data_IF_354362576036
#
_entry.id   IF_354362576036
#
_cell.length_a   1.000
_cell.length_b   1.000
_cell.length_c   1.000
_cell.angle_alpha   90.00
_cell.angle_beta   90.00
_cell.angle_gamma   90.00
#
_symmetry.space_group_name_H-M   'P 1'
#
loop_
_entity.id
_entity.type
_entity.pdbx_description
1 polymer ?
#
# COMPACT_ATOMS: atom_id res chain seq x y z
N UNK A 1 -70.71 -12.55 9.78
CA UNK A 1 -70.13 -12.47 8.59
C UNK A 1 -70.03 -10.61 8.14
N UNK A 2 -70.71 -10.03 8.65
CA UNK A 2 -70.61 -8.21 8.22
C UNK A 2 -69.35 -7.77 8.86
N UNK A 3 -69.34 -8.34 10.31
CA UNK A 3 -68.35 -7.55 11.32
C UNK A 3 -66.71 -8.15 11.49
N UNK A 4 -66.61 -9.50 10.74
CA UNK A 4 -65.25 -9.73 10.37
C UNK A 4 -64.96 -9.09 9.18
N UNK A 5 -65.64 -8.56 7.97
CA UNK A 5 -65.14 -8.10 6.75
C UNK A 5 -64.90 -6.64 6.60
N UNK A 6 -65.55 -6.10 7.76
CA UNK A 6 -65.34 -4.60 8.14
C UNK A 6 -63.77 -4.52 9.09
N UNK A 7 -63.44 -5.33 9.77
CA UNK A 7 -62.45 -5.78 10.53
C UNK A 7 -61.39 -6.14 9.36
N UNK A 8 -61.46 -6.63 9.00
CA UNK A 8 -60.49 -7.09 7.17
C UNK A 8 -60.15 -6.03 6.30
N UNK A 9 -61.12 -5.08 6.22
CA UNK A 9 -60.78 -3.83 5.25
C UNK A 9 -60.21 -2.68 6.35
N UNK A 10 -60.21 -2.31 7.11
CA UNK A 10 -60.43 -1.35 8.36
C UNK A 10 -58.22 -1.79 8.77
N UNK A 11 -58.03 -3.52 8.73
CA UNK A 11 -56.68 -4.00 9.02
C UNK A 11 -55.99 -3.60 7.78
N UNK A 12 -56.53 -3.99 6.43
CA UNK A 12 -56.05 -4.02 5.11
C UNK A 12 -55.64 -1.92 4.48
N UNK A 13 -56.21 -1.38 5.15
CA UNK A 13 -56.22 0.53 5.26
C UNK A 13 -55.22 0.74 6.12
N UNK A 14 -55.13 0.13 7.20
CA UNK A 14 -54.05 0.51 7.92
C UNK A 14 -52.98 -0.14 7.38
N UNK A 15 -52.63 -0.65 7.33
CA UNK A 15 -51.54 -1.96 6.30
C UNK A 15 -51.20 -1.29 4.98
N UNK A 16 -52.20 -0.36 4.10
CA UNK A 16 -51.39 0.35 2.81
C UNK A 16 -51.05 1.65 3.79
N UNK A 17 -51.98 2.71 4.24
CA UNK A 17 -51.15 4.02 4.74
C UNK A 17 -49.77 3.75 5.48
N UNK A 18 -49.29 2.69 5.93
CA UNK A 18 -48.03 1.81 6.76
C UNK A 18 -46.93 1.82 5.16
N UNK A 19 -47.54 1.31 4.57
CA UNK A 19 -47.08 0.69 3.22
C UNK A 19 -46.58 2.28 2.53
N UNK A 20 -47.62 3.11 2.67
CA UNK A 20 -47.45 4.14 1.43
C UNK A 20 -46.53 5.33 2.16
N UNK A 21 -46.34 5.29 3.66
CA UNK A 21 -44.87 6.13 4.17
C UNK A 21 -43.52 5.81 3.90
N UNK A 22 -43.68 4.48 3.91
CA UNK A 22 -42.54 3.72 3.78
C UNK A 22 -41.35 3.86 2.74
N UNK A 23 -42.41 4.76 1.76
CA UNK A 23 -41.89 4.34 0.08
C UNK A 23 -41.62 6.31 -0.41
N UNK A 24 -42.20 6.80 0.59
CA UNK A 24 -41.65 8.23 0.09
C UNK A 24 -40.27 8.97 0.25
N UNK A 25 -39.85 9.20 -0.74
CA UNK A 25 -38.68 9.87 -0.91
C UNK A 25 -38.76 11.65 -0.78
N UNK A 26 -37.70 12.14 0.31
CA UNK A 26 -37.76 13.32 0.29
C UNK A 26 -36.65 13.37 0.56
N UNK A 27 -36.03 15.23 0.36
CA UNK A 27 -35.09 16.32 -0.13
C UNK A 27 -34.78 16.10 1.79
N UNK A 28 -33.63 15.70 2.50
CA UNK A 28 -33.27 15.99 3.41
C UNK A 28 -31.73 16.97 2.97
N UNK A 29 -31.83 17.93 3.74
CA UNK A 29 -31.36 19.36 4.39
C UNK A 29 -30.59 18.93 5.57
N UNK A 30 -29.37 19.39 6.18
CA UNK A 30 -28.69 19.62 7.20
C UNK A 30 -27.29 19.98 7.34
N UNK A 31 -26.74 20.08 8.56
CA UNK A 31 -25.64 20.23 8.09
C UNK A 31 -24.61 19.17 8.89
N UNK A 32 -23.42 18.82 8.46
CA UNK A 32 -22.21 18.05 8.54
C UNK A 32 -20.65 18.47 8.25
N UNK A 33 -20.17 18.83 9.98
CA UNK A 33 -18.99 19.21 10.07
C UNK A 33 -17.90 18.42 10.82
N UNK A 34 -16.71 18.47 10.89
CA UNK A 34 -15.76 18.29 11.72
C UNK A 34 -15.21 19.57 12.15
N UNK A 35 -13.92 18.98 13.03
CA UNK A 35 -12.64 20.01 13.50
C UNK A 35 -11.66 20.43 12.31
N UNK A 36 -12.15 19.66 10.96
CA UNK A 36 -10.59 20.16 10.38
C UNK A 36 -11.22 20.92 9.25
N UNK A 37 -12.64 21.19 8.69
CA UNK A 37 -12.84 21.22 7.45
C UNK A 37 -12.82 20.75 6.05
N UNK A 38 -12.69 19.33 5.93
CA UNK A 38 -12.16 18.58 5.07
C UNK A 38 -13.72 17.92 4.50
N UNK A 39 -13.53 17.15 3.38
CA UNK A 39 -14.21 16.39 2.61
C UNK A 39 -15.09 15.21 3.27
N UNK A 40 -16.50 15.45 3.62
CA UNK A 40 -17.16 14.54 4.50
C UNK A 40 -17.89 13.73 3.30
N UNK A 41 -18.62 12.58 3.46
CA UNK A 41 -18.90 11.38 2.23
C UNK A 41 -20.23 11.27 2.83
N UNK A 42 -21.47 11.59 2.21
CA UNK A 42 -22.80 11.32 2.86
C UNK A 42 -23.31 10.14 2.23
N UNK A 43 -23.72 9.12 2.22
CA UNK A 43 -23.98 7.96 1.48
C UNK A 43 -25.01 7.53 1.84
N UNK A 44 -26.32 7.06 0.84
CA UNK A 44 -27.50 6.31 2.06
C UNK A 44 -27.45 4.92 1.37
N UNK A 45 -27.93 4.36 2.95
CA UNK A 45 -27.91 3.04 3.00
C UNK A 45 -26.66 1.64 2.62
N UNK A 46 -25.28 2.86 3.17
CA UNK A 46 -23.76 2.51 2.82
C UNK A 46 -23.60 1.71 1.40
N UNK A 47 -23.68 1.91 0.38
CA UNK A 47 -24.19 1.49 -1.02
C UNK A 47 -22.78 1.34 -1.10
N UNK A 48 -21.96 2.09 -1.58
CA UNK A 48 -21.16 2.76 -1.97
C UNK A 48 -19.80 2.01 -1.08
N UNK A 49 -20.10 1.95 0.26
CA UNK A 49 -18.81 1.26 1.16
C UNK A 49 -19.05 -0.51 1.14
N UNK A 50 -20.19 -1.21 0.80
CA UNK A 50 -20.19 -2.81 0.29
C UNK A 50 -19.79 -2.68 -0.53
N UNK A 51 -19.82 -2.17 -2.24
CA UNK A 51 -19.42 -2.08 -3.07
C UNK A 51 -18.03 -2.47 -2.88
N UNK A 52 -16.76 -1.21 -2.71
CA UNK A 52 -15.86 -0.68 -2.28
C UNK A 52 -15.09 -2.13 -1.54
N UNK A 53 -15.78 -2.58 -0.24
CA UNK A 53 -15.01 -3.58 0.26
C UNK A 53 -15.24 -5.29 -0.44
N UNK A 54 -16.45 -5.42 -1.05
CA UNK A 54 -16.40 -6.42 -2.50
C UNK A 54 -15.30 -6.27 -3.26
N UNK A 55 -15.16 -5.08 -3.95
CA UNK A 55 -14.14 -4.83 -4.98
C UNK A 55 -12.82 -5.18 -4.39
N UNK A 56 -12.64 -4.40 -2.86
CA UNK A 56 -11.15 -5.24 -2.36
C UNK A 56 -10.69 -6.91 -2.27
N UNK A 57 -12.03 -7.19 -2.11
CA UNK A 57 -11.53 -8.34 -1.89
C UNK A 57 -12.03 -9.56 -3.06
N UNK A 58 -12.26 -9.20 -4.02
CA UNK A 58 -12.48 -10.02 -5.70
C UNK A 58 -12.47 -8.84 -6.69
N UNK A 59 -10.94 -9.18 -7.48
CA UNK A 59 -10.24 -8.32 -8.63
C UNK A 59 -11.22 -8.42 -9.97
N UNK A 60 -11.67 -9.42 -9.75
CA UNK A 60 -12.72 -9.92 -10.65
C UNK A 60 -14.14 -8.60 -11.17
N UNK A 61 -15.12 -8.81 -9.40
CA UNK A 61 -15.86 -8.02 -9.39
C UNK A 61 -15.29 -6.96 -9.56
N UNK A 62 -14.22 -6.02 -8.95
CA UNK A 62 -13.95 -4.62 -9.29
C UNK A 62 -13.67 -4.38 -10.46
N UNK A 63 -13.38 -5.46 -11.72
CA UNK A 63 -12.89 -4.75 -12.78
C UNK A 63 -14.13 -5.21 -13.87
N UNK A 64 -15.26 -6.00 -13.22
CA UNK A 64 -16.48 -6.28 -13.94
C UNK A 64 -17.37 -5.25 -13.79
N UNK A 65 -17.28 -4.47 -12.36
CA UNK A 65 -18.70 -3.26 -11.95
C UNK A 65 -17.61 -1.98 -12.02
N UNK A 66 -16.93 -1.83 -12.61
CA UNK A 66 -16.09 -0.10 -12.16
C UNK A 66 -16.90 0.95 -12.81
N UNK A 67 -17.54 0.44 -14.16
CA UNK A 67 -18.51 1.85 -14.43
C UNK A 67 -19.96 2.00 -14.08
N UNK A 68 -20.12 0.84 -13.11
CA UNK A 68 -21.52 0.90 -12.39
C UNK A 68 -21.23 1.68 -11.11
N UNK A 69 -20.05 1.27 -11.05
CA UNK A 69 -19.54 2.22 -8.95
C UNK A 69 -19.41 3.40 -9.73
N UNK A 70 -19.01 4.08 -10.82
CA UNK A 70 -18.48 5.34 -11.30
C UNK A 70 -19.53 6.02 -11.54
N UNK A 71 -20.63 5.43 -11.96
CA UNK A 71 -22.21 6.07 -11.87
C UNK A 71 -23.21 5.83 -9.99
N UNK A 72 -22.31 5.37 -9.87
CA UNK A 72 -23.05 5.32 -8.18
C UNK A 72 -22.57 6.67 -7.18
N UNK A 73 -21.00 6.41 -7.95
CA UNK A 73 -20.32 7.90 -6.89
C UNK A 73 -20.86 8.96 -7.01
N UNK A 74 -21.58 8.98 -8.83
CA UNK A 74 -21.70 10.57 -9.11
C UNK A 74 -23.15 10.73 -8.90
N UNK A 75 -23.87 9.51 -8.37
CA UNK A 75 -25.57 9.35 -8.36
C UNK A 75 -26.04 10.24 -7.01
N UNK A 76 -26.65 11.87 -7.10
CA UNK A 76 -26.70 12.71 -6.28
C UNK A 76 -27.86 11.95 -5.38
N UNK A 77 -28.84 10.56 -5.58
CA UNK A 77 -29.66 10.09 -4.80
C UNK A 77 -28.87 9.35 -4.32
N UNK A 78 -27.39 9.01 -4.38
CA UNK A 78 -26.63 7.84 -3.16
C UNK A 78 -25.89 8.48 -2.28
N UNK A 79 -25.51 9.58 -2.98
CA UNK A 79 -24.41 10.47 -2.57
C UNK A 79 -24.39 11.86 -3.05
N UNK A 80 -23.82 12.53 -1.67
CA UNK A 80 -23.79 14.04 -1.57
C UNK A 80 -22.60 14.28 -0.78
N UNK A 81 -21.95 15.35 -0.91
CA UNK A 81 -20.72 16.35 0.14
C UNK A 81 -21.52 17.48 0.69
N UNK A 82 -20.98 17.88 1.63
CA UNK A 82 -21.27 19.11 2.21
C UNK A 82 -20.47 20.48 1.54
N UNK A 83 -21.08 21.35 1.76
CA UNK A 83 -20.36 22.38 0.62
C UNK A 83 -19.32 23.19 1.91
N UNK A 84 -18.27 24.24 1.48
CA UNK A 84 -17.60 24.83 2.30
C UNK A 84 -18.00 25.32 3.90
N UNK A 85 -19.92 25.44 4.10
CA UNK A 85 -20.25 25.80 5.26
C UNK A 85 -20.52 24.44 5.94
N UNK A 86 -20.58 23.33 5.63
CA UNK A 86 -20.93 22.18 5.93
C UNK A 86 -22.30 21.83 5.60
N UNK A 87 -23.33 22.61 4.64
CA UNK A 87 -24.58 22.27 4.58
C UNK A 87 -24.92 21.21 3.47
N UNK A 88 -25.38 20.28 3.39
CA UNK A 88 -25.63 18.95 2.53
C UNK A 88 -27.29 18.92 1.90
N UNK A 89 -27.26 18.25 0.84
CA UNK A 89 -28.93 18.13 0.28
C UNK A 89 -29.03 17.24 -0.24
N UNK A 90 -29.58 15.80 -0.04
CA UNK A 90 -29.43 14.55 -0.30
C UNK A 90 -30.97 14.10 -0.31
N UNK A 91 -31.10 13.11 -1.83
CA UNK A 91 -32.49 12.94 -1.76
C UNK A 91 -32.86 11.37 -1.12
N UNK A 92 -33.77 10.92 0.07
CA UNK A 92 -33.70 9.39 0.18
C UNK A 92 -35.01 9.05 0.98
N UNK A 93 -35.93 8.26 1.02
CA UNK A 93 -36.51 7.61 1.85
C UNK A 93 -36.52 8.02 3.19
N UNK A 94 -37.44 8.07 4.02
CA UNK A 94 -38.03 8.50 5.56
C UNK A 94 -37.41 6.99 6.13
N UNK A 95 -37.36 5.72 5.44
CA UNK A 95 -36.69 4.51 5.96
C UNK A 95 -34.86 4.18 6.08
N UNK A 96 -34.20 5.11 4.67
CA UNK A 96 -33.50 4.98 4.95
C UNK A 96 -32.50 5.46 6.31
N UNK A 97 -30.95 5.10 5.96
CA UNK A 97 -30.06 5.51 6.57
C UNK A 97 -29.02 6.09 5.97
N UNK A 98 -28.67 7.51 6.37
CA UNK A 98 -27.57 8.82 6.11
C UNK A 98 -26.22 7.96 7.08
N UNK A 99 -25.16 7.92 6.18
CA UNK A 99 -23.94 7.05 6.88
C UNK A 99 -22.98 8.73 6.37
N UNK A 100 -22.47 9.43 7.86
CA UNK A 100 -21.35 10.30 7.50
C UNK A 100 -20.12 9.87 7.79
N UNK A 101 -18.85 9.77 6.49
CA UNK A 101 -18.10 9.51 6.44
C UNK A 101 -16.75 10.44 6.40
N UNK A 102 -15.61 10.14 6.81
CA UNK A 102 -14.60 10.92 7.05
C UNK A 102 -13.18 9.94 6.72
N UNK A 103 -12.03 9.94 6.10
CA UNK A 103 -11.23 9.53 6.75
C UNK A 103 -11.02 9.83 8.15
N UNK A 104 -10.17 8.55 8.73
CA UNK A 104 -9.76 8.71 10.27
C UNK A 104 -11.04 9.17 11.21
N UNK A 105 -12.30 9.28 11.03
CA UNK A 105 -13.59 9.85 11.69
C UNK A 105 -14.05 8.54 12.11
N UNK A 106 -15.15 8.48 12.78
CA UNK A 106 -15.55 7.29 13.45
C UNK A 106 -16.93 7.75 12.36
N UNK A 107 -17.56 6.63 11.60
CA UNK A 107 -18.46 6.85 10.73
C UNK A 107 -19.79 6.85 11.80
N UNK A 108 -20.45 7.84 11.82
CA UNK A 108 -21.82 7.88 12.19
C UNK A 108 -23.61 7.79 11.45
N UNK A 109 -23.81 7.21 11.65
CA UNK A 109 -25.35 6.87 11.20
C UNK A 109 -26.46 7.04 11.69
N UNK A 110 -27.43 8.17 11.02
CA UNK A 110 -28.79 8.29 11.05
C UNK A 110 -30.01 8.44 9.99
N UNK A 111 -30.90 7.66 10.97
CA UNK A 111 -32.20 7.59 10.13
C UNK A 111 -32.79 8.77 9.50
N UNK A 112 -33.30 8.60 8.03
CA UNK A 112 -33.81 9.79 7.60
C UNK A 112 -34.71 10.44 8.16
N UNK A 113 -35.66 9.64 8.65
CA UNK A 113 -36.70 10.34 9.25
C UNK A 113 -36.25 11.18 10.71
N UNK A 114 -35.45 10.37 11.57
CA UNK A 114 -34.84 11.21 12.97
C UNK A 114 -33.96 12.50 12.62
N UNK A 115 -33.49 12.57 11.61
CA UNK A 115 -32.58 13.79 11.02
C UNK A 115 -33.81 14.83 11.03
N UNK A 116 -35.00 14.79 9.69
CA UNK A 116 -36.04 15.84 9.27
C UNK A 116 -36.60 16.08 10.34
N UNK A 117 -37.06 15.07 11.92
CA UNK A 117 -37.84 15.22 12.89
C UNK A 117 -36.96 16.08 14.26
N UNK A 118 -35.71 16.06 14.06
CA UNK A 118 -35.15 16.51 14.90
C UNK A 118 -34.03 17.89 14.32
N UNK A 119 -34.08 17.86 13.27
CA UNK A 119 -33.03 18.60 12.45
C UNK A 119 -31.64 18.23 12.94
N UNK A 120 -31.14 17.57 13.05
CA UNK A 120 -29.79 16.50 13.53
C UNK A 120 -28.56 17.37 13.07
N UNK A 121 -27.91 18.11 13.05
CA UNK A 121 -26.34 18.31 13.21
C UNK A 121 -25.25 17.93 13.33
N UNK A 122 -24.72 17.20 12.08
CA UNK A 122 -23.91 15.75 12.26
C UNK A 122 -22.35 16.41 12.60
N UNK A 123 -21.71 16.51 13.80
CA UNK A 123 -20.27 16.81 14.09
C UNK A 123 -19.84 15.15 14.11
N UNK A 124 -18.57 15.00 13.16
CA UNK A 124 -17.97 14.16 13.36
C UNK A 124 -16.77 13.95 14.09
N UNK A 125 -16.83 13.22 14.48
CA UNK A 125 -15.55 12.88 15.74
C UNK A 125 -14.33 11.86 15.09
N UNK A 126 -13.15 12.03 15.59
CA UNK A 126 -12.22 11.37 15.02
C UNK A 126 -12.03 10.19 15.56
N UNK A 127 -12.12 9.45 14.85
CA UNK A 127 -11.59 7.76 15.14
C UNK A 127 -11.02 7.67 16.18
N UNK A 128 -10.62 6.66 17.35
CA UNK A 128 -9.73 6.41 17.99
C UNK A 128 -8.15 5.80 17.60
N UNK A 129 -7.26 6.09 17.32
CA UNK A 129 -6.02 6.09 16.67
C UNK A 129 -4.87 6.22 17.51
N UNK A 130 -3.88 5.38 17.04
CA UNK A 130 -2.30 5.10 17.62
C UNK A 130 -1.76 6.59 17.07
N UNK A 131 -1.07 6.92 18.33
CA UNK A 131 0.20 8.03 17.58
C UNK A 131 1.09 7.47 17.12
N UNK A 132 2.04 8.14 16.23
CA UNK A 132 3.47 7.41 15.61
C UNK A 132 4.74 7.80 17.16
N UNK A 133 4.88 7.20 17.42
CA UNK A 133 6.86 7.38 18.39
C UNK A 133 7.06 8.18 17.62
N UNK A 134 7.62 9.58 18.14
CA UNK A 134 8.63 10.02 17.49
C UNK A 134 10.04 10.11 17.87
N UNK A 135 11.05 9.89 17.35
CA UNK A 135 12.20 9.70 17.54
C UNK A 135 13.12 10.48 16.77
N UNK A 136 14.32 11.40 17.94
CA UNK A 136 14.57 12.30 16.95
C UNK A 136 16.01 12.05 17.02
N UNK A 137 16.43 10.64 16.96
CA UNK A 137 17.67 10.36 16.86
C UNK A 137 17.32 9.85 14.79
N UNK A 138 18.67 11.06 14.32
CA UNK A 138 19.25 11.56 13.04
C UNK A 138 19.76 9.85 12.80
N UNK A 139 20.67 9.67 13.21
CA UNK A 139 21.35 8.18 12.82
C UNK A 139 21.17 7.27 13.67
N UNK A 140 21.20 6.09 13.15
CA UNK A 140 20.71 4.86 14.00
C UNK A 140 21.98 4.67 15.44
N UNK A 141 21.83 4.31 16.52
CA UNK A 141 22.46 3.81 17.20
C UNK A 141 23.19 2.88 17.07
N UNK A 142 22.88 1.89 16.34
CA UNK A 142 23.54 0.44 16.09
C UNK A 142 23.43 0.59 14.49
N UNK A 143 24.06 -0.05 13.78
CA UNK A 143 24.20 -0.16 12.05
C UNK A 143 24.26 -1.98 11.88
N UNK A 144 22.99 -2.70 11.74
CA UNK A 144 23.47 -3.93 11.58
C UNK A 144 23.50 -4.34 9.76
N UNK A 145 24.19 -4.70 9.04
CA UNK A 145 24.43 -5.24 8.00
C UNK A 145 24.63 -6.47 7.59
N UNK A 146 23.89 -6.95 7.20
CA UNK A 146 23.93 -8.79 6.86
C UNK A 146 22.98 -9.18 5.60
N UNK A 147 23.87 -10.58 5.26
CA UNK A 147 22.96 -11.02 4.21
C UNK A 147 21.80 -12.32 4.82
N UNK A 148 20.89 -11.69 4.98
CA UNK A 148 19.86 -12.27 5.08
C UNK A 148 18.38 -13.32 4.53
N UNK A 149 17.97 -14.24 4.68
CA UNK A 149 17.00 -14.66 4.00
C UNK A 149 15.81 -14.69 4.68
N UNK A 150 14.70 -13.74 4.17
CA UNK A 150 13.81 -14.09 4.52
C UNK A 150 12.60 -15.17 4.99
N UNK A 151 12.04 -14.72 5.89
CA UNK A 151 11.44 -15.75 6.79
C UNK A 151 9.92 -15.58 6.82
N UNK A 152 9.77 -14.07 6.95
CA UNK A 152 8.23 -13.88 6.06
C UNK A 152 8.17 -12.00 6.24
N UNK A 153 7.36 -11.09 5.65
CA UNK A 153 6.98 -9.96 5.19
C UNK A 153 5.35 -9.85 5.05
N UNK A 154 5.18 -8.74 6.33
CA UNK A 154 3.86 -8.63 6.58
C UNK A 154 3.81 -7.85 6.36
N UNK A 155 2.45 -7.15 6.20
CA UNK A 155 1.52 -5.75 5.81
C UNK A 155 1.45 -5.07 7.47
N UNK A 156 2.08 -3.75 7.65
CA UNK A 156 1.56 -2.94 8.68
C UNK A 156 -0.08 -2.29 8.34
N UNK A 157 -0.96 -2.50 8.95
CA UNK A 157 -2.30 -1.63 9.13
C UNK A 157 -1.83 -0.31 9.21
N UNK A 158 -1.49 0.61 8.50
CA UNK A 158 -1.35 2.19 8.97
C UNK A 158 -2.39 2.95 8.91
N UNK A 159 -3.71 2.34 8.51
CA UNK A 159 -4.90 3.20 8.76
C UNK A 159 -5.26 3.76 10.52
N UNK A 160 -4.52 2.71 11.73
CA UNK A 160 -4.89 2.60 12.95
C UNK A 160 -4.17 3.98 13.42
N UNK A 161 -2.99 4.90 12.52
CA UNK A 161 -2.29 5.82 13.16
C UNK A 161 -3.20 7.22 13.06
N UNK A 162 -3.03 8.09 13.69
CA UNK A 162 -3.28 9.65 13.47
C UNK A 162 -2.44 10.43 12.67
N UNK A 163 -1.35 10.12 12.28
CA UNK A 163 -0.38 10.80 11.71
C UNK A 163 -1.02 9.90 9.70
N UNK A 164 -0.86 10.71 8.56
CA UNK A 164 -1.21 10.53 7.37
C UNK A 164 0.53 9.64 7.21
N UNK A 165 0.39 8.61 7.54
CA UNK A 165 1.66 7.39 6.73
C UNK A 165 1.58 7.45 5.46
N UNK A 166 2.40 8.01 4.55
CA UNK A 166 2.22 7.66 2.60
C UNK A 166 3.16 6.48 2.41
N UNK A 167 4.13 6.10 3.30
CA UNK A 167 4.81 5.05 2.87
C UNK A 167 3.67 3.57 3.45
N UNK A 168 3.81 2.78 2.56
CA UNK A 168 3.43 1.20 2.95
C UNK A 168 4.43 0.80 4.06
N UNK A 169 3.87 0.27 5.15
CA UNK A 169 4.88 -0.41 6.66
C UNK A 169 4.62 -1.90 6.73
N UNK A 170 5.94 -2.59 6.79
CA UNK A 170 6.07 -3.95 6.72
C UNK A 170 6.85 -4.41 8.05
N UNK A 171 6.11 -5.31 8.29
CA UNK A 171 6.69 -5.80 9.70
C UNK A 171 7.79 -7.23 8.79
N UNK A 172 9.26 -7.26 9.04
CA UNK A 172 10.05 -7.89 7.98
C UNK A 172 10.67 -8.75 9.02
N UNK A 173 10.90 -9.99 9.03
CA UNK A 173 11.52 -11.54 9.99
C UNK A 173 12.06 -12.51 8.91
N UNK A 174 13.68 -12.10 8.88
CA UNK A 174 14.92 -12.59 8.41
C UNK A 174 16.16 -13.32 9.13
N UNK A 175 16.35 -14.49 8.79
CA UNK A 175 17.05 -15.12 9.14
C UNK A 175 18.67 -14.74 8.79
N UNK A 176 19.51 -14.64 9.56
CA UNK A 176 20.42 -13.82 9.54
C UNK A 176 21.50 -14.61 9.16
N UNK A 177 22.25 -15.24 7.99
CA UNK A 177 23.11 -15.92 7.66
C UNK A 177 24.77 -15.48 7.96
N UNK A 178 24.94 -13.76 7.46
CA UNK A 178 26.13 -13.72 7.29
C UNK A 178 26.45 -11.97 7.43
N UNK A 179 27.22 -11.70 9.00
CA UNK A 179 26.98 -9.80 9.29
C UNK A 179 28.45 -9.93 9.28
N UNK A 180 28.12 -7.97 8.87
CA UNK A 180 29.15 -7.49 8.07
C UNK A 180 29.50 -5.95 8.83
N UNK A 181 28.66 -5.58 9.55
CA UNK A 181 28.82 -4.77 11.00
C UNK A 181 28.26 -4.95 12.05
N UNK A 182 27.84 -4.26 12.98
CA UNK A 182 27.33 -4.47 14.34
C UNK A 182 26.87 -5.70 14.63
N UNK A 183 26.80 -6.75 15.67
CA UNK A 183 26.82 -7.78 16.32
C UNK A 183 25.36 -7.94 16.51
N UNK A 184 24.26 -8.40 15.85
CA UNK A 184 23.30 -8.70 15.93
C UNK A 184 23.14 -10.79 17.12
N UNK A 185 22.78 -10.60 18.36
CA UNK A 185 22.74 -11.62 19.30
C UNK A 185 22.03 -13.16 18.45
N UNK A 186 20.79 -12.17 18.46
CA UNK A 186 20.37 -13.45 17.64
C UNK A 186 20.40 -14.02 16.21
N UNK A 187 20.12 -15.32 15.77
CA UNK A 187 20.24 -15.82 14.81
C UNK A 187 18.67 -14.96 13.48
N UNK A 188 17.72 -14.68 14.28
CA UNK A 188 16.58 -13.96 13.54
C UNK A 188 16.81 -12.78 14.14
N UNK A 189 16.41 -11.60 12.91
CA UNK A 189 16.13 -10.73 13.29
C UNK A 189 14.61 -9.91 12.34
N UNK A 190 13.95 -9.00 13.75
CA UNK A 190 12.64 -8.82 13.00
C UNK A 190 12.59 -7.10 13.01
N UNK A 191 12.38 -6.61 12.04
CA UNK A 191 12.43 -4.80 11.77
C UNK A 191 11.34 -4.48 10.90
N UNK A 192 10.87 -3.34 11.34
CA UNK A 192 10.48 -2.76 10.59
C UNK A 192 10.97 -2.03 9.26
N UNK A 193 9.60 -2.11 8.00
CA UNK A 193 10.34 -1.21 6.62
C UNK A 193 9.22 -0.77 6.44
N UNK A 194 9.74 0.48 5.90
CA UNK A 194 9.00 1.73 4.97
C UNK A 194 8.91 1.64 3.46
N UNK A 195 8.22 1.83 2.84
CA UNK A 195 8.31 1.72 1.22
C UNK A 195 6.96 2.43 0.92
N UNK A 196 7.47 3.61 -0.40
CA UNK A 196 7.10 4.59 -0.70
C UNK A 196 6.52 4.06 -2.41
N UNK A 197 5.81 3.36 -2.63
CA UNK A 197 5.42 2.79 -4.23
C UNK A 197 6.64 2.48 -5.05
N UNK A 198 7.29 1.62 -4.38
CA UNK A 198 8.43 1.34 -5.20
C UNK A 198 8.14 0.23 -6.32
N UNK A 199 8.88 0.27 -7.25
CA UNK A 199 8.46 -0.95 -8.59
C UNK A 199 8.68 -1.93 -7.76
N UNK A 200 8.46 -3.11 -8.14
CA UNK A 200 9.05 -4.39 -7.75
C UNK A 200 10.38 -4.83 -7.67
N UNK A 201 11.33 -4.27 -8.47
CA UNK A 201 12.70 -4.59 -8.59
C UNK A 201 13.63 -3.27 -7.32
N UNK A 202 12.80 -2.88 -6.67
CA UNK A 202 13.06 -1.82 -5.70
C UNK A 202 12.63 -2.25 -3.81
N UNK A 203 11.67 -3.35 -3.75
CA UNK A 203 11.40 -3.91 -3.01
C UNK A 203 11.70 -5.18 -2.58
N UNK A 204 12.43 -4.71 -1.10
CA UNK A 204 13.40 -6.14 -1.00
C UNK A 204 12.74 -7.54 -0.59
N UNK A 205 11.32 -7.02 -0.39
CA UNK A 205 10.53 -8.25 -0.06
C UNK A 205 10.30 -9.17 -1.35
N UNK A 206 10.41 -8.77 -2.56
CA UNK A 206 10.45 -9.59 -3.67
C UNK A 206 11.37 -10.77 -3.64
N UNK A 207 12.86 -10.98 -2.86
CA UNK A 207 13.76 -11.38 -3.04
C UNK A 207 13.68 -12.38 -1.61
N UNK A 208 14.69 -13.43 -2.16
CA UNK A 208 14.46 -14.44 -1.19
C UNK A 208 15.68 -14.33 -0.04
N UNK A 209 16.79 -13.75 -0.46
CA UNK A 209 18.42 -13.25 0.34
C UNK A 209 18.25 -12.07 -0.43
N UNK A 210 18.61 -11.29 0.82
CA UNK A 210 19.16 -9.81 0.46
C UNK A 210 20.51 -9.77 1.66
N UNK A 211 21.25 -8.75 1.08
CA UNK A 211 22.03 -8.19 1.90
C UNK A 211 21.58 -6.52 2.26
N UNK A 212 21.01 -6.25 3.39
CA UNK A 212 20.16 -5.23 3.88
C UNK A 212 20.70 -4.33 5.00
N UNK A 213 20.10 -3.54 5.21
CA UNK A 213 20.57 -2.43 5.98
C UNK A 213 19.71 -2.39 6.91
N UNK A 214 19.76 -1.96 8.48
CA UNK A 214 19.11 -1.99 9.10
C UNK A 214 19.80 -1.39 10.72
N UNK A 215 18.53 0.19 10.88
CA UNK A 215 19.41 0.75 11.98
C UNK A 215 18.15 0.68 13.66
N UNK A 216 19.45 0.77 14.24
CA UNK A 216 18.34 0.96 15.67
C UNK A 216 17.80 2.80 16.04
N UNK A 217 17.17 2.69 16.39
CA UNK A 217 16.38 4.11 16.25
C UNK A 217 15.61 4.51 17.24
N UNK A 218 15.94 4.69 18.28
CA UNK A 218 15.27 4.43 19.86
C UNK A 218 14.22 2.98 20.02
N UNK A 219 15.14 3.05 20.25
CA UNK A 219 14.99 1.16 20.80
C UNK A 219 14.22 0.48 19.41
N UNK A 220 14.09 0.72 18.12
CA UNK A 220 13.51 0.36 17.41
C UNK A 220 14.12 -0.40 15.91
N UNK A 221 14.26 -1.12 15.05
CA UNK A 221 15.14 -2.05 14.27
C UNK A 221 14.21 -1.37 12.98
N UNK A 222 14.84 -0.36 12.44
CA UNK A 222 14.00 -0.15 10.98
C UNK A 222 15.26 -0.26 9.57
N UNK A 223 14.63 -0.33 8.93
CA UNK A 223 15.40 -0.56 7.36
C UNK A 223 15.58 0.50 6.82
N UNK A 224 17.28 1.20 6.78
CA UNK A 224 17.42 1.75 6.07
C UNK A 224 16.61 1.94 4.73
N UNK A 225 15.53 3.05 4.40
CA UNK A 225 14.57 3.28 3.24
C UNK A 225 15.39 2.64 1.78
N UNK A 226 15.37 2.05 0.94
CA UNK A 226 16.19 1.64 0.07
C UNK A 226 17.71 1.26 -0.28
N UNK A 227 17.55 0.75 0.77
CA UNK A 227 19.31 0.45 1.27
C UNK A 227 19.13 -1.32 1.37
N UNK A 228 18.96 -1.91 0.53
CA UNK A 228 19.27 -3.65 0.21
C UNK A 228 20.38 -3.52 -1.05
N UNK A 229 20.37 -4.85 -1.19
CA UNK A 229 20.80 -5.65 -2.53
C UNK A 229 20.36 -6.89 -2.49
N UNK A 230 19.65 -7.68 -3.89
CA UNK A 230 19.59 -9.28 -4.03
C UNK A 230 20.33 -9.96 -4.08
N UNK A 231 21.05 -10.50 -3.40
CA UNK A 231 22.24 -11.55 -3.31
C UNK A 231 21.85 -12.60 -3.36
N UNK A 232 23.07 -13.45 -4.16
CA UNK A 232 22.49 -14.89 -4.68
C UNK A 232 24.26 -15.69 -4.55
N UNK A 233 23.98 -16.86 -4.14
CA UNK A 233 25.07 -17.83 -3.72
C UNK A 233 26.18 -17.64 -5.01
N UNK A 234 27.38 -17.40 -4.44
CA UNK A 234 28.32 -17.97 -5.93
C UNK A 234 29.27 -19.09 -5.37
N UNK A 235 29.87 -19.75 -6.64
CA UNK A 235 30.47 -20.95 -6.64
C UNK A 235 31.23 -21.54 -4.89
N UNK A 236 31.94 -20.36 -4.95
CA UNK A 236 32.68 -20.52 -3.61
C UNK A 236 32.42 -20.39 -2.65
N UNK A 237 31.11 -20.37 -2.31
CA UNK A 237 29.90 -20.14 -0.92
C UNK A 237 29.87 -18.75 -0.57
N UNK A 238 30.18 -17.60 -1.38
CA UNK A 238 30.27 -15.95 -0.53
C UNK A 238 28.70 -15.84 -1.68
N UNK A 239 28.39 -14.49 -1.12
CA UNK A 239 27.21 -14.02 -1.69
C UNK A 239 27.55 -12.61 -2.64
N UNK A 240 27.31 -12.18 -3.61
CA UNK A 240 26.86 -11.13 -4.75
C UNK A 240 25.97 -10.85 -5.50
N UNK A 241 25.79 -10.06 -5.53
CA UNK A 241 24.59 -8.95 -6.84
C UNK A 241 25.08 -8.93 -8.16
N UNK A 242 24.43 -10.09 -8.97
CA UNK A 242 24.81 -9.49 -10.78
C UNK A 242 24.87 -7.62 -10.77
N UNK A 243 25.19 -7.35 -11.89
CA UNK A 243 25.06 -5.81 -12.22
C UNK A 243 23.85 -5.07 -12.74
N UNK A 244 22.85 -4.41 -11.96
CA UNK A 244 21.72 -3.74 -12.37
C UNK A 244 22.16 -2.83 -13.08
N UNK A 245 22.48 -3.08 -14.91
CA UNK A 245 22.81 -1.69 -15.66
C UNK A 245 22.18 -0.30 -15.23
N UNK A 246 20.75 0.45 -14.43
CA UNK A 246 20.54 1.10 -14.43
C UNK A 246 21.19 1.74 -13.08
N UNK A 247 21.69 1.35 -12.06
CA UNK A 247 22.31 1.28 -10.87
C UNK A 247 24.10 2.08 -11.42
N UNK A 248 24.48 1.28 -12.49
CA UNK A 248 25.80 1.69 -13.02
C UNK A 248 25.20 3.19 -13.42
N UNK A 249 25.00 3.65 -13.94
CA UNK A 249 24.61 4.86 -14.23
C UNK A 249 24.43 5.93 -12.88
N UNK A 250 23.83 5.45 -11.86
CA UNK A 250 23.77 6.24 -10.75
C UNK A 250 25.25 6.11 -9.92
N UNK A 251 25.72 5.32 -10.05
CA UNK A 251 27.36 5.13 -9.47
C UNK A 251 27.81 6.08 -10.02
N UNK A 252 28.12 6.06 -11.35
CA UNK A 252 28.85 6.83 -12.17
C UNK A 252 28.63 8.26 -11.90
N UNK A 253 26.99 9.00 -12.21
CA UNK A 253 26.63 10.70 -11.89
C UNK A 253 26.82 10.79 -10.39
N UNK A 254 26.81 10.12 -9.39
CA UNK A 254 27.37 10.47 -7.71
C UNK A 254 28.59 10.15 -7.48
N UNK A 255 29.39 9.94 -8.65
CA UNK A 255 30.73 9.49 -8.46
C UNK A 255 31.36 8.80 -7.23
N UNK A 256 30.89 7.53 -7.04
CA UNK A 256 30.88 6.64 -6.09
C UNK A 256 31.34 5.21 -6.94
N UNK A 257 31.67 4.98 -7.76
CA UNK A 257 32.32 3.95 -8.92
C UNK A 257 33.63 3.43 -9.02
N UNK A 258 33.96 3.44 -7.64
CA UNK A 258 35.43 2.89 -7.18
C UNK A 258 35.94 1.54 -7.28
N UNK A 259 34.63 0.91 -7.04
CA UNK A 259 34.59 -0.42 -7.19
C UNK A 259 33.55 -1.11 -8.52
N UNK A 260 34.72 -1.32 -9.61
CA UNK A 260 33.73 -1.77 -10.73
C UNK A 260 33.42 -3.25 -10.18
N UNK A 261 32.50 -3.94 -11.03
CA UNK A 261 32.10 -5.46 -10.82
C UNK A 261 33.01 -6.15 -11.40
N UNK A 262 33.11 -7.41 -10.85
CA UNK A 262 34.40 -8.17 -11.48
C UNK A 262 33.25 -9.52 -12.13
N UNK A 263 34.43 -10.63 -12.56
CA UNK A 263 34.17 -11.83 -13.46
C UNK A 263 33.50 -12.77 -11.86
N UNK A 264 32.38 -12.79 -11.77
CA UNK A 264 31.38 -13.67 -11.08
C UNK A 264 31.20 -14.93 -11.21
N UNK A 265 31.51 -16.08 -10.69
CA UNK A 265 30.45 -17.76 -10.77
C UNK A 265 29.58 -17.52 -10.10
N UNK A 266 28.86 -17.15 -10.47
CA UNK A 266 27.29 -17.68 -9.82
C UNK A 266 26.51 -18.70 -9.89
N UNK A 267 26.39 -19.48 -8.39
CA UNK A 267 25.31 -20.43 -8.70
C UNK A 267 24.65 -20.71 -9.76
N UNK A 268 24.67 -22.23 -10.58
CA UNK A 268 23.65 -22.34 -11.72
C UNK A 268 22.33 -22.27 -11.54
N UNK A 269 22.05 -22.00 -10.64
CA UNK A 269 20.57 -21.71 -10.30
C UNK A 269 20.33 -20.69 -10.34
N UNK A 270 20.76 -19.50 -10.89
CA UNK A 270 21.00 -18.35 -11.02
C UNK A 270 20.33 -17.43 -12.16
N UNK A 271 19.27 -17.16 -12.60
CA UNK A 271 18.90 -17.06 -13.37
C UNK A 271 17.38 -15.93 -13.78
N UNK A 272 17.59 -15.34 -14.55
CA UNK A 272 16.55 -14.02 -14.88
C UNK A 272 16.23 -14.57 -16.27
N UNK A 273 14.57 -15.11 -15.99
CA UNK A 273 13.49 -15.11 -17.51
C UNK A 273 13.19 -13.56 -17.91
N UNK A 274 13.47 -13.54 -19.44
CA UNK A 274 13.68 -12.33 -19.82
C UNK A 274 12.10 -12.61 -20.63
N UNK A 275 11.07 -12.22 -19.92
CA UNK A 275 9.35 -11.30 -19.76
C UNK A 275 9.92 -10.82 -21.19
N UNK A 276 8.32 -11.26 -22.08
CA UNK A 276 8.17 -10.76 -23.18
C UNK A 276 7.66 -9.37 -22.57
N UNK A 277 7.43 -8.42 -23.34
CA UNK A 277 6.41 -6.71 -22.85
C UNK A 277 5.73 -7.53 -24.13
N UNK A 278 3.97 -6.68 -24.07
CA UNK A 278 2.71 -6.82 -24.50
C UNK A 278 2.99 -5.86 -25.03
N UNK A 279 2.63 -5.94 -26.46
CA UNK A 279 2.65 -4.41 -27.40
C UNK A 279 4.07 -4.29 -27.87
N UNK A 280 4.65 -5.01 -27.86
CA UNK A 280 6.61 -4.65 -28.42
C UNK A 280 6.36 -5.80 -29.76
N UNK A 281 7.21 -5.26 -30.85
CA UNK A 281 7.89 -5.77 -31.59
C UNK A 281 9.06 -6.40 -31.38
N UNK A 282 9.07 -7.81 -31.85
CA UNK A 282 10.20 -8.43 -32.06
C UNK A 282 11.45 -7.54 -31.74
N UNK A 283 12.07 -6.41 -32.49
CA UNK A 283 13.19 -5.98 -32.82
C UNK A 283 12.82 -4.99 -31.56
N UNK A 284 11.74 -4.55 -30.87
CA UNK A 284 11.42 -3.06 -29.46
C UNK A 284 12.14 -4.59 -28.57
N UNK A 285 11.74 -5.66 -28.69
CA UNK A 285 11.55 -6.45 -27.43
C UNK A 285 13.25 -7.12 -27.28
N UNK A 286 14.03 -6.98 -28.52
CA UNK A 286 15.27 -7.29 -28.56
C UNK A 286 15.99 -5.79 -27.65
N UNK A 287 15.59 -4.97 -28.25
CA UNK A 287 16.12 -3.80 -27.42
C UNK A 287 16.61 -3.69 -26.16
N UNK A 288 14.72 -3.59 -25.56
CA UNK A 288 14.49 -4.21 -23.97
C UNK A 288 15.20 -5.07 -23.63
N UNK A 289 15.65 -5.72 -24.37
CA UNK A 289 16.03 -7.24 -23.13
C UNK A 289 17.55 -6.67 -23.44
N UNK A 290 18.18 -6.26 -24.35
CA UNK A 290 19.66 -5.41 -24.53
C UNK A 290 19.98 -4.53 -23.23
N UNK A 291 18.71 -3.72 -22.92
CA UNK A 291 18.70 -2.95 -21.83
C UNK A 291 18.73 -3.28 -20.86
N UNK A 292 18.24 -3.86 -20.21
CA UNK A 292 18.00 -5.11 -19.08
C UNK A 292 19.04 -5.61 -18.44
N UNK A 293 19.85 -6.26 -19.94
CA UNK A 293 20.81 -7.78 -19.64
C UNK A 293 21.24 -7.25 -20.71
N UNK A 294 22.67 -6.70 -20.70
CA UNK A 294 23.48 -6.22 -21.40
C UNK A 294 24.66 -7.56 -21.46
N UNK A 295 25.01 -7.49 -23.08
CA UNK A 295 25.81 -8.72 -22.56
C UNK A 295 27.31 -8.89 -21.78
N UNK A 296 27.73 -7.74 -21.61
CA UNK A 296 28.68 -7.32 -20.58
C UNK A 296 29.08 -7.70 -19.17
N UNK A 297 27.67 -7.96 -18.89
CA UNK A 297 26.84 -8.26 -17.70
C UNK A 297 26.58 -9.47 -17.43
N UNK A 298 25.82 -10.21 -18.77
CA UNK A 298 25.16 -11.15 -18.94
C UNK A 298 25.25 -12.17 -19.90
N UNK A 299 24.86 -13.08 -20.16
CA UNK A 299 24.99 -14.65 -21.04
C UNK A 299 23.76 -14.66 -21.27
N UNK A 300 23.15 -14.58 -22.63
CA UNK A 300 21.90 -14.82 -22.67
C UNK A 300 21.74 -15.71 -23.32
N UNK A 301 21.20 -17.19 -22.78
CA UNK A 301 20.69 -18.36 -23.24
C UNK A 301 19.09 -18.52 -23.75
N UNK A 302 18.83 -18.86 -25.35
CA UNK A 302 16.83 -18.69 -25.16
C UNK A 302 16.58 -17.21 -24.54
N UNK A 303 14.91 -17.64 -23.29
CA UNK A 303 15.14 -16.56 -22.47
C UNK A 303 15.16 -16.58 -21.34
N UNK A 304 16.53 -16.88 -21.05
CA UNK A 304 17.25 -16.51 -19.57
C UNK A 304 18.50 -15.83 -19.80
N UNK A 305 18.51 -15.01 -18.67
CA UNK A 305 19.65 -14.10 -18.67
C UNK A 305 20.41 -14.50 -17.51
N UNK A 306 21.44 -15.29 -18.17
CA UNK A 306 22.34 -15.73 -16.93
C UNK A 306 23.71 -14.51 -16.24
N UNK A 307 24.01 -14.10 -14.93
CA UNK A 307 24.25 -13.37 -14.74
C UNK A 307 25.97 -13.41 -14.46
N UNK A 308 27.23 -13.21 -15.25
CA UNK A 308 29.01 -13.21 -15.35
C UNK A 308 29.26 -12.16 -15.11
N UNK A 309 28.83 -11.28 -14.55
CA UNK A 309 28.97 -9.95 -13.57
C UNK A 309 28.61 -9.62 -12.28
N UNK A 310 29.43 -9.23 -11.22
CA UNK A 310 28.93 -8.46 -10.04
C UNK A 310 29.54 -8.00 -9.05
N UNK A 311 29.19 -8.02 -8.09
CA UNK A 311 29.85 -7.21 -7.07
C UNK A 311 29.84 -7.82 -5.51
N UNK A 312 30.66 -8.89 -5.04
CA UNK A 312 30.22 -9.43 -4.08
C UNK A 312 29.57 -8.52 -2.64
N UNK A 313 29.24 -9.12 -1.51
CA UNK A 313 28.25 -7.99 -0.76
C UNK A 313 29.50 -7.50 0.18
N UNK A 314 30.96 -7.78 0.49
CA UNK A 314 31.99 -6.98 0.89
C UNK A 314 31.94 -5.47 0.33
N UNK A 315 32.00 -6.17 -0.67
CA UNK A 315 32.66 -4.29 -2.13
C UNK A 315 30.83 -3.46 -2.43
N UNK A 316 29.87 -4.30 -2.25
CA UNK A 316 28.38 -3.66 -1.44
C UNK A 316 28.29 -2.98 -0.82
N UNK A 317 29.25 -3.03 0.28
CA UNK A 317 29.04 -2.23 1.59
C UNK A 317 30.12 -1.32 1.44
N UNK A 318 31.29 -1.30 0.84
CA UNK A 318 32.04 -0.35 0.46
C UNK A 318 31.44 0.79 -0.49
N UNK A 319 30.46 0.26 -1.56
CA UNK A 319 30.37 1.60 -2.51
C UNK A 319 29.21 1.81 -1.94
N UNK A 320 28.75 1.08 -1.21
CA UNK A 320 26.86 1.93 -0.54
C UNK A 320 27.63 3.24 0.32
N UNK A 321 29.19 2.88 1.51
CA UNK A 321 29.63 3.80 2.27
C UNK A 321 30.07 4.94 0.96
N UNK A 322 30.73 4.97 0.33
CA UNK A 322 31.13 5.77 -0.76
C UNK A 322 29.87 6.81 -1.56
N UNK A 323 28.89 5.81 -1.77
CA UNK A 323 27.64 6.62 -2.70
C UNK A 323 27.02 7.33 -1.27
N UNK A 324 26.79 6.84 -0.02
CA UNK A 324 26.24 8.26 1.16
C UNK A 324 27.52 9.56 1.70
N UNK A 325 28.73 9.24 1.52
CA UNK A 325 29.92 10.33 1.52
C UNK A 325 29.56 11.33 0.50
N UNK A 326 29.28 11.14 -0.65
CA UNK A 326 29.47 11.96 -2.02
C UNK A 326 27.88 12.66 -1.40
N UNK A 327 27.12 12.07 -0.81
CA UNK A 327 25.63 12.44 -0.97
C UNK A 327 25.06 14.06 0.15
N UNK A 328 26.62 13.92 1.25
CA UNK A 328 26.46 14.31 1.64
C UNK A 328 26.87 16.29 1.66
N UNK A 329 27.94 16.19 0.43
CA UNK A 329 28.18 17.79 0.18
C UNK A 329 27.33 18.32 -0.72
#
# INVERSE_FOLDING_TARGET
MKTIFCKTILALSIFVSIFSEAQQTVTVWGIAKDSINNFISIVVNDTLQKFREKASRDEGFAKKYQSEFDALVNNKDFHTIPDSGGNYTINAKLTDTLYFRRFKFATQKYKVGDIIAKKTEVFLKPAPCKKLKQCEHKQPDKLYIFVGKKLNVSHIDTSTYCENIWDSAYRAEYKIIQQYSDYYPDSNIVFTAYDHNSTYEYQFQNYETVLIFVGEFCNELIHLKYQFFPVYKTKNGRWASPVKPHDELYYKDWKCNTIEPEKINFDKSVYFEIQRQKGLTDQQQKGYSEQQFPKKYYEVKKEKAVPIMGRYAEDLIRLWKECRTTKAD
#
